data_IF_848234710491
#
_entry.id   IF_848234710491
#
_cell.length_a   1.000
_cell.length_b   1.000
_cell.length_c   1.000
_cell.angle_alpha   90.00
_cell.angle_beta   90.00
_cell.angle_gamma   90.00
#
_symmetry.space_group_name_H-M   'P 1'
#
loop_
_entity.id
_entity.type
_entity.pdbx_description
1 polymer ?
#
# COMPACT_ATOMS: atom_id res chain seq x y z
N UNK A 1 8.19 -9.33 -4.16
CA UNK A 1 8.14 -8.15 -4.97
C UNK A 1 8.21 -8.07 -6.49
N UNK A 2 7.94 -7.52 -6.90
CA UNK A 2 8.13 -7.66 -8.64
C UNK A 2 8.23 -6.09 -8.60
N UNK A 3 9.39 -5.77 -9.94
CA UNK A 3 9.02 -4.34 -10.50
C UNK A 3 8.34 -4.70 -11.88
N UNK A 4 6.89 -3.69 -12.16
CA UNK A 4 6.20 -3.58 -13.26
C UNK A 4 5.12 -2.82 -13.32
N UNK A 5 4.17 -2.88 -14.32
CA UNK A 5 2.67 -2.14 -14.31
C UNK A 5 1.76 -2.95 -13.77
N UNK A 6 1.41 -2.51 -12.61
CA UNK A 6 0.02 -3.10 -11.94
C UNK A 6 -0.96 -2.85 -12.83
N UNK A 7 -1.24 -2.59 -13.55
CA UNK A 7 -2.23 -2.01 -14.41
C UNK A 7 -2.15 -3.10 -15.35
N UNK A 8 -1.11 -4.12 -15.97
CA UNK A 8 -1.17 -5.65 -16.48
C UNK A 8 -1.54 -6.50 -16.08
N UNK A 9 -2.40 -7.02 -16.55
CA UNK A 9 -3.00 -8.33 -15.73
C UNK A 9 -2.18 -9.47 -15.94
N UNK A 10 -1.42 -9.84 -17.13
CA UNK A 10 -0.24 -10.74 -17.42
C UNK A 10 1.02 -10.44 -16.18
N UNK A 11 0.98 -9.15 -16.21
CA UNK A 11 2.34 -8.97 -14.95
C UNK A 11 1.66 -9.65 -13.62
N UNK A 12 0.73 -9.27 -13.27
CA UNK A 12 -0.02 -9.63 -11.39
C UNK A 12 -0.53 -10.95 -11.84
N UNK A 13 -0.92 -11.70 -12.80
CA UNK A 13 -1.04 -13.01 -13.15
C UNK A 13 0.63 -14.13 -12.48
N UNK A 14 1.50 -13.32 -13.07
CA UNK A 14 2.57 -14.02 -13.18
C UNK A 14 3.18 -13.79 -11.59
N UNK A 15 2.80 -12.57 -11.34
CA UNK A 15 3.28 -12.24 -9.71
C UNK A 15 2.38 -12.95 -8.75
N UNK A 16 1.23 -12.87 -9.01
CA UNK A 16 0.54 -14.16 -7.90
C UNK A 16 0.93 -15.87 -8.77
N UNK A 17 1.72 -16.60 -9.65
CA UNK A 17 2.03 -17.36 -9.85
C UNK A 17 0.68 -18.41 -9.74
N UNK A 18 -0.67 -17.67 -10.73
CA UNK A 18 -1.98 -18.43 -10.50
C UNK A 18 -2.47 -18.59 -9.65
N UNK A 19 -2.71 -18.40 -8.32
CA UNK A 19 -3.03 -18.52 -7.21
C UNK A 19 -4.20 -16.70 -6.63
N UNK A 20 -4.80 -17.20 -5.79
CA UNK A 20 -5.54 -16.03 -5.43
C UNK A 20 -5.36 -15.24 -4.24
N UNK A 21 -5.35 -13.75 -3.85
CA UNK A 21 -5.25 -13.18 -2.77
C UNK A 21 -6.29 -13.42 -1.96
N UNK A 22 -6.26 -13.94 -0.59
CA UNK A 22 -7.36 -13.83 0.29
C UNK A 22 -7.22 -12.35 0.95
N UNK A 23 -6.94 -11.47 0.17
CA UNK A 23 -6.87 -9.85 0.54
C UNK A 23 -6.03 -9.19 -0.55
N UNK A 24 -6.60 -7.74 -0.32
CA UNK A 24 -5.73 -6.65 -1.57
C UNK A 24 -5.95 -5.48 -0.33
N UNK A 25 -4.65 -5.15 0.09
CA UNK A 25 -4.18 -3.81 0.48
C UNK A 25 -3.24 -2.88 0.02
N UNK A 26 -4.01 -2.12 -0.74
CA UNK A 26 -3.20 -1.35 -1.78
C UNK A 26 -3.95 0.60 -1.42
N UNK A 27 -2.36 1.37 -2.18
CA UNK A 27 -2.59 2.67 -2.02
C UNK A 27 -2.62 3.30 -3.38
N UNK A 28 -3.00 3.09 -4.23
CA UNK A 28 -3.26 3.69 -5.81
C UNK A 28 -2.92 5.05 -5.90
N UNK A 29 -2.25 5.36 -7.06
CA UNK A 29 -2.36 6.57 -7.36
C UNK A 29 -3.29 7.22 -7.42
N UNK A 30 -3.84 8.89 -6.93
CA UNK A 30 -5.27 9.59 -6.90
C UNK A 30 -5.61 9.99 -7.70
N UNK A 31 -4.96 10.13 -8.50
CA UNK A 31 -5.02 11.18 -10.19
C UNK A 31 -4.70 12.80 -9.70
N UNK A 32 -4.28 12.98 -8.86
CA UNK A 32 -3.99 14.40 -8.14
C UNK A 32 -2.76 15.08 -8.02
N UNK A 33 -1.62 14.81 -8.54
CA UNK A 33 -0.33 15.26 -9.34
C UNK A 33 0.07 15.60 -7.77
N UNK A 34 0.43 14.80 -6.71
CA UNK A 34 1.00 15.49 -5.48
C UNK A 34 2.08 15.89 -5.60
N UNK A 35 2.48 17.07 -5.24
CA UNK A 35 4.11 18.32 -4.63
C UNK A 35 3.86 18.31 -3.98
N UNK A 36 4.70 17.56 -2.25
CA UNK A 36 4.83 18.14 -1.27
C UNK A 36 5.50 19.62 -1.42
N UNK A 37 5.38 20.53 -1.10
CA UNK A 37 5.88 21.84 -0.61
C UNK A 37 6.50 21.77 0.82
N UNK A 38 6.77 21.02 1.46
CA UNK A 38 7.32 20.71 2.70
C UNK A 38 8.90 20.46 2.70
N UNK A 39 9.35 19.99 1.57
CA UNK A 39 10.73 20.37 1.76
C UNK A 39 11.34 20.93 0.79
N UNK A 40 12.75 21.40 1.19
CA UNK A 40 13.29 22.28 0.18
C UNK A 40 13.55 21.96 -1.37
N UNK A 41 13.60 22.34 -2.36
CA UNK A 41 13.34 22.09 -4.08
C UNK A 41 14.50 21.07 -4.24
N UNK A 42 15.60 21.02 -3.46
CA UNK A 42 16.58 20.25 -3.40
C UNK A 42 16.43 19.07 -2.98
N UNK A 43 15.69 18.27 -2.05
CA UNK A 43 15.21 17.32 -1.44
C UNK A 43 13.62 17.07 -1.16
N UNK A 44 13.26 17.49 -2.52
CA UNK A 44 11.74 16.89 -2.71
C UNK A 44 11.67 15.21 -3.87
N UNK A 45 10.91 14.77 -3.06
CA UNK A 45 10.80 13.44 -3.93
C UNK A 45 10.38 13.88 -5.51
N UNK A 46 10.80 12.84 -6.18
CA UNK A 46 10.18 13.33 -7.79
C UNK A 46 8.58 12.82 -7.91
N UNK A 47 8.31 13.33 -8.93
CA UNK A 47 6.38 13.61 -9.06
C UNK A 47 6.45 12.05 -9.01
N UNK A 48 5.29 11.43 -8.56
CA UNK A 48 5.17 9.91 -8.31
C UNK A 48 4.80 9.62 -9.88
N UNK A 49 5.12 8.70 -10.34
CA UNK A 49 4.77 8.44 -11.90
C UNK A 49 2.98 7.38 -11.95
N UNK A 50 2.70 8.21 -12.72
CA UNK A 50 0.88 8.21 -13.06
C UNK A 50 0.53 8.72 -12.03
N UNK A 51 0.31 9.75 -10.75
CA UNK A 51 -0.08 10.53 -10.12
C UNK A 51 -0.78 11.09 -10.20
N UNK A 52 -1.05 11.78 -11.96
CA UNK A 52 -1.94 11.90 -12.76
C UNK A 52 -2.85 11.59 -13.45
N UNK A 53 -2.87 10.43 -13.73
CA UNK A 53 -3.92 9.24 -13.61
C UNK A 53 -4.76 8.83 -12.81
N UNK A 54 -5.84 8.42 -13.47
CA UNK A 54 -6.54 7.18 -12.70
C UNK A 54 -6.82 5.80 -13.33
N UNK A 55 -6.25 5.04 -12.26
CA UNK A 55 -5.55 3.57 -12.75
C UNK A 55 -7.13 2.47 -12.70
N UNK A 56 -7.56 1.92 -13.78
CA UNK A 56 -8.54 1.14 -13.92
C UNK A 56 -8.10 -0.31 -12.92
N UNK A 57 -7.80 -0.65 -11.90
CA UNK A 57 -7.37 -1.69 -11.09
C UNK A 57 -8.42 -2.79 -10.89
N UNK A 58 -9.91 -2.67 -10.92
CA UNK A 58 -10.55 -3.25 -10.56
C UNK A 58 -10.79 -4.03 -11.29
N UNK A 59 -10.22 -4.65 -12.67
CA UNK A 59 -10.85 -6.13 -13.31
C UNK A 59 -9.28 -6.65 -12.86
N UNK A 60 -8.48 -6.49 -12.34
CA UNK A 60 -6.94 -7.27 -12.07
C UNK A 60 -7.86 -8.02 -10.36
N UNK A 61 -8.17 -6.71 -9.48
CA UNK A 61 -8.37 -7.39 -8.14
C UNK A 61 -9.25 -8.01 -8.49
N UNK A 62 -10.66 -8.39 -8.96
CA UNK A 62 -11.52 -9.08 -9.23
C UNK A 62 -11.22 -10.21 -9.98
N UNK A 63 -9.99 -10.41 -11.04
CA UNK A 63 -9.35 -11.83 -11.82
C UNK A 63 -8.74 -12.21 -10.38
N UNK A 64 -7.69 -11.61 -9.23
CA UNK A 64 -6.39 -11.62 -8.79
C UNK A 64 -6.86 -12.03 -7.02
N UNK A 65 -8.25 -11.67 -6.39
CA UNK A 65 -8.45 -12.41 -5.29
C UNK A 65 -9.79 -13.06 -5.12
N UNK A 66 -10.03 -13.04 -3.73
CA UNK A 66 -11.53 -13.75 -3.55
C UNK A 66 -12.03 -13.42 -2.17
N UNK A 67 -10.90 -12.35 -1.03
CA UNK A 67 -11.25 -12.28 0.21
C UNK A 67 -11.59 -10.32 0.29
N UNK A 68 -10.84 -9.84 1.23
CA UNK A 68 -10.78 -8.61 1.90
C UNK A 68 -10.16 -7.95 0.66
N UNK A 69 -10.64 -6.38 0.75
CA UNK A 69 -10.20 -5.46 -0.72
C UNK A 69 -10.23 -4.36 0.40
N UNK A 70 -9.00 -3.80 0.18
CA UNK A 70 -8.87 -2.34 0.91
C UNK A 70 -8.18 -1.62 -0.26
N UNK A 71 -9.17 -0.39 -0.89
CA UNK A 71 -8.58 0.83 -1.68
C UNK A 71 -8.39 1.94 -0.63
N UNK A 72 -7.06 2.19 -0.60
CA UNK A 72 -6.82 4.09 -0.04
C UNK A 72 -6.94 4.71 -0.64
N UNK A 73 -7.77 5.69 -0.48
CA UNK A 73 -7.87 7.32 -1.34
C UNK A 73 -7.74 8.40 -0.60
N UNK A 74 -8.30 9.30 -0.92
CA UNK A 74 -8.77 10.24 -0.63
C UNK A 74 -10.65 10.71 -0.66
N UNK A 75 -11.27 11.29 0.40
CA UNK A 75 -12.50 11.37 0.00
C UNK A 75 -12.89 12.17 -1.26
N UNK A 76 -12.30 13.21 -1.47
CA UNK A 76 -12.49 13.98 -2.94
C UNK A 76 -12.80 12.63 -4.22
N UNK A 77 -12.07 11.85 -4.14
CA UNK A 77 -11.87 11.11 -5.59
C UNK A 77 -12.80 9.44 -5.01
N UNK A 78 -13.36 9.36 -3.49
CA UNK A 78 -13.93 7.89 -3.12
C UNK A 78 -14.88 7.98 -4.68
N UNK A 79 -15.64 8.60 -5.26
CA UNK A 79 -17.17 7.99 -5.87
C UNK A 79 -16.42 7.71 -7.21
N UNK A 80 -15.19 8.09 -7.68
CA UNK A 80 -14.88 7.36 -8.54
C UNK A 80 -14.30 5.96 -8.69
N UNK A 81 -13.67 6.18 -6.91
CA UNK A 81 -13.47 4.06 -6.79
C UNK A 81 -14.54 3.48 -6.81
N UNK A 82 -15.37 3.88 -6.36
CA UNK A 82 -16.97 3.51 -5.99
C UNK A 82 -17.39 2.84 -7.32
N UNK A 83 -17.75 3.67 -8.03
CA UNK A 83 -18.45 3.55 -10.15
C UNK A 83 -16.79 2.84 -10.25
N UNK A 84 -16.08 2.56 -10.09
CA UNK A 84 -15.00 1.64 -10.51
C UNK A 84 -15.04 0.15 -10.92
N UNK A 85 -15.39 0.13 -9.43
CA UNK A 85 -16.13 -1.57 -8.10
C UNK A 85 -17.07 -1.56 -8.33
N UNK A 86 -18.09 -1.16 -9.57
CA UNK A 86 -19.15 -1.56 -9.47
C UNK A 86 -19.23 -3.00 -9.43
N UNK A 87 -18.76 -3.62 -10.31
CA UNK A 87 -18.60 -5.44 -9.97
C UNK A 87 -18.79 -6.15 -8.43
N UNK A 88 -18.14 -5.55 -8.04
CA UNK A 88 -18.45 -5.84 -6.11
C UNK A 88 -19.04 -5.03 -5.62
N UNK A 89 -20.46 -3.98 -6.47
CA UNK A 89 -21.23 -3.88 -4.97
C UNK A 89 -20.87 -2.56 -4.23
N UNK A 90 -21.43 -1.78 -3.73
CA UNK A 90 -20.98 -1.03 -2.83
C UNK A 90 -19.94 -0.99 -1.42
N UNK A 91 -19.07 -0.43 -1.28
CA UNK A 91 -18.56 -0.78 -0.16
C UNK A 91 -18.99 -1.12 0.88
N UNK A 92 -18.43 -2.42 1.25
CA UNK A 92 -19.55 -2.72 2.56
C UNK A 92 -18.52 -1.56 4.37
N UNK A 93 -17.61 -1.25 4.26
CA UNK A 93 -17.24 -0.55 5.47
C UNK A 93 -16.48 0.72 4.75
N UNK A 94 -15.95 1.56 5.31
CA UNK A 94 -14.91 2.45 5.53
C UNK A 94 -14.05 2.76 6.54
N UNK A 95 -12.58 2.60 6.28
CA UNK A 95 -12.06 2.81 7.43
C UNK A 95 -11.11 4.27 7.28
N UNK A 96 -11.28 4.49 8.15
CA UNK A 96 -10.79 6.04 8.33
C UNK A 96 -9.47 5.68 9.22
N UNK A 97 -8.17 6.43 8.72
CA UNK A 97 -7.12 6.38 9.61
C UNK A 97 -7.07 7.93 9.75
N UNK A 98 -6.92 7.90 11.36
CA UNK A 98 -7.15 9.55 12.20
C UNK A 98 -5.26 9.60 11.86
N UNK A 99 -4.83 10.87 11.75
CA UNK A 99 -3.29 11.04 11.31
C UNK A 99 -3.42 12.41 12.10
N UNK A 100 -2.67 12.04 13.88
CA UNK A 100 -2.81 13.59 14.97
C UNK A 100 -1.64 13.87 14.14
N UNK A 101 -1.87 15.58 14.44
CA UNK A 101 -1.04 16.14 13.83
C UNK A 101 -1.41 17.09 12.45
N UNK A 102 -2.46 16.06 11.72
CA UNK A 102 -2.91 16.91 10.51
C UNK A 102 -2.27 17.41 9.38
N UNK A 103 -2.61 18.12 8.56
CA UNK A 103 -2.24 18.61 7.46
C UNK A 103 -2.28 19.92 7.79
N UNK A 104 -1.03 21.00 7.16
CA UNK A 104 -1.81 22.59 7.13
C UNK A 104 -2.63 23.07 6.33
N UNK A 105 -3.10 22.35 5.00
CA UNK A 105 -3.93 23.09 4.60
C UNK A 105 -3.97 24.06 3.88
N UNK A 106 -5.22 25.16 3.46
CA UNK A 106 -5.61 26.54 3.56
C UNK A 106 -6.14 26.67 4.64
N UNK A 107 -5.07 27.49 5.67
CA UNK A 107 -5.15 27.97 7.00
C UNK A 107 -6.68 29.07 6.98
N UNK A 108 -6.96 29.62 5.55
CA UNK A 108 -8.23 29.96 5.91
C UNK A 108 -9.85 29.62 5.78
N UNK A 109 -9.58 28.79 4.81
CA UNK A 109 -11.10 28.22 3.75
C UNK A 109 -11.02 26.68 4.43
N UNK A 110 -10.60 25.74 5.14
CA UNK A 110 -10.26 24.47 5.35
C UNK A 110 -10.25 23.97 6.38
N UNK A 111 -10.63 23.19 6.87
CA UNK A 111 -10.70 22.31 8.39
C UNK A 111 -8.96 21.39 8.19
N UNK A 112 -8.49 21.60 9.14
CA UNK A 112 -7.22 20.80 9.15
C UNK A 112 -7.82 19.00 8.83
N UNK A 113 -6.65 18.72 7.31
CA UNK A 113 -6.71 17.23 6.91
C UNK A 113 -6.27 16.52 7.63
N UNK A 114 -6.61 15.56 8.36
CA UNK A 114 -6.23 14.61 10.23
C UNK A 114 -6.19 13.60 9.28
N UNK A 115 -7.16 12.95 8.32
CA UNK A 115 -7.11 11.49 8.25
C UNK A 115 -7.18 11.48 6.64
N UNK A 116 -7.26 10.08 6.33
CA UNK A 116 -7.27 9.35 5.23
C UNK A 116 -8.49 8.42 5.35
N UNK A 117 -8.90 7.63 3.81
CA UNK A 117 -9.72 6.72 4.57
C UNK A 117 -9.34 5.59 3.45
N UNK A 118 -9.98 4.33 3.44
CA UNK A 118 -9.62 3.03 2.77
C UNK A 118 -11.10 2.91 2.41
N UNK A 119 -11.82 2.48 1.23
CA UNK A 119 -12.74 1.95 1.16
C UNK A 119 -12.84 0.54 1.41
N UNK A 120 -13.52 -0.19 1.66
CA UNK A 120 -13.66 -1.66 1.95
C UNK A 120 -14.50 -2.47 1.26
N UNK A 121 -14.19 -3.52 0.95
CA UNK A 121 -15.08 -4.50 0.15
C UNK A 121 -14.66 -6.12 1.04
N UNK A 122 -15.77 -6.83 1.25
CA UNK A 122 -15.68 -8.45 0.98
C UNK A 122 -16.35 -9.11 0.53
N UNK A 123 -15.62 -10.30 0.12
CA UNK A 123 -16.18 -11.35 -1.12
C UNK A 123 -16.78 -12.76 0.40
N UNK A 124 -17.42 -12.10 1.39
CA UNK A 124 -17.95 -13.54 1.85
C UNK A 124 -16.94 -14.12 3.30
N UNK A 125 -15.82 -13.50 3.07
CA UNK A 125 -15.08 -13.87 3.96
C UNK A 125 -15.34 -13.10 5.49
N UNK A 126 -15.26 -13.88 6.04
CA UNK A 126 -15.31 -13.24 7.82
C UNK A 126 -14.06 -12.39 8.32
N UNK A 127 -14.52 -11.23 9.32
CA UNK A 127 -13.38 -10.95 9.92
C UNK A 127 -13.44 -12.03 10.82
N UNK A 128 -11.93 -11.72 11.28
CA UNK A 128 -10.53 -12.57 12.22
C UNK A 128 -10.83 -11.60 13.77
N UNK A 129 -10.68 -12.61 14.37
CA UNK A 129 -11.13 -12.13 16.18
C UNK A 129 -11.94 -11.35 16.63
N UNK A 130 -11.38 -9.94 17.76
CA UNK A 130 -12.74 -9.29 18.27
C UNK A 130 -12.76 -8.52 16.83
N UNK A 131 -14.33 -7.85 16.67
CA UNK A 131 -14.30 -6.35 16.00
C UNK A 131 -13.47 -5.08 16.58
N UNK A 132 -13.32 -4.31 15.14
CA UNK A 132 -13.00 -3.41 16.20
C UNK A 132 -13.47 -2.00 15.54
N UNK A 133 -13.34 -0.50 15.93
CA UNK A 133 -14.05 -0.08 15.29
C UNK A 133 -13.41 0.93 13.34
N UNK A 134 -14.17 0.93 12.83
CA UNK A 134 -13.66 1.71 11.26
C UNK A 134 -12.42 3.05 11.70
N UNK A 135 -12.49 3.51 13.05
CA UNK A 135 -11.54 5.25 12.72
C UNK A 135 -10.38 4.56 13.37
N UNK A 136 -8.98 4.30 12.80
CA UNK A 136 -7.89 3.67 13.50
C UNK A 136 -6.84 4.42 13.42
N UNK A 137 -6.63 4.72 15.00
CA UNK A 137 -5.73 5.86 15.73
C UNK A 137 -4.09 5.50 15.78
N UNK A 138 -3.65 5.92 14.35
CA UNK A 138 -2.18 5.29 13.73
C UNK A 138 -1.54 6.49 13.57
N UNK A 139 -0.46 6.92 14.16
CA UNK A 139 0.65 7.58 14.28
C UNK A 139 1.32 7.21 13.16
N UNK A 140 1.87 8.48 12.75
CA UNK A 140 2.44 9.11 11.19
C UNK A 140 4.05 8.82 11.73
N UNK A 141 4.81 7.70 10.92
CA UNK A 141 5.95 7.43 11.12
C UNK A 141 6.96 8.88 11.56
N UNK A 142 7.86 9.28 11.91
CA UNK A 142 8.75 10.15 12.29
C UNK A 142 9.03 10.82 10.45
N UNK A 143 8.91 11.85 9.89
CA UNK A 143 9.54 12.85 9.01
C UNK A 143 11.27 12.22 8.25
N UNK A 144 11.98 11.97 9.41
CA UNK A 144 13.18 11.46 9.52
C UNK A 144 13.48 10.75 8.34
N UNK A 145 12.41 9.31 8.93
CA UNK A 145 11.78 7.85 8.87
C UNK A 145 11.11 7.37 7.59
N UNK A 146 10.85 8.57 6.64
CA UNK A 146 9.94 8.88 4.94
C UNK A 146 11.54 7.92 3.81
N UNK A 147 11.12 7.17 3.28
CA UNK A 147 11.54 6.54 2.06
C UNK A 147 10.53 6.85 1.22
N UNK A 148 9.47 7.23 1.49
CA UNK A 148 8.60 7.38 0.23
C UNK A 148 7.79 8.75 0.65
N UNK A 149 7.31 9.10 -0.49
CA UNK A 149 6.36 10.58 0.17
C UNK A 149 4.95 10.24 0.47
N UNK A 150 4.57 9.27 0.07
CA UNK A 150 3.01 9.10 0.75
C UNK A 150 3.77 7.50 1.31
N UNK A 151 4.50 7.47 2.08
CA UNK A 151 4.61 5.93 2.96
C UNK A 151 3.78 6.21 4.38
N UNK A 152 2.79 5.20 3.96
CA UNK A 152 1.92 4.70 5.28
C UNK A 152 2.70 4.05 6.01
N UNK A 153 2.36 4.01 7.46
CA UNK A 153 2.35 3.32 8.51
C UNK A 153 2.36 1.61 8.21
N UNK A 154 3.17 1.00 8.97
CA UNK A 154 3.17 -0.18 8.84
C UNK A 154 2.26 -0.71 9.74
N UNK A 155 1.49 -0.24 10.72
CA UNK A 155 0.42 -0.72 11.68
C UNK A 155 -0.65 -0.87 10.47
N UNK A 156 -0.79 0.05 10.24
CA UNK A 156 -2.47 0.30 9.06
C UNK A 156 -2.49 -1.25 8.28
N UNK A 157 -1.56 -1.67 7.70
CA UNK A 157 -1.26 -3.25 7.01
C UNK A 157 -1.60 -4.46 8.25
N UNK A 158 -0.43 -4.32 9.24
CA UNK A 158 -0.70 -5.25 10.29
C UNK A 158 -2.46 -5.35 10.74
N UNK A 159 -3.34 -4.58 11.44
CA UNK A 159 -4.33 -4.27 11.68
C UNK A 159 -5.09 -4.81 10.87
N UNK A 160 -5.46 -4.39 9.20
CA UNK A 160 -6.07 -4.84 8.54
C UNK A 160 -5.83 -6.30 7.86
N UNK A 161 -4.50 -6.72 8.01
CA UNK A 161 -4.02 -8.27 8.30
C UNK A 161 -4.61 -9.14 9.08
N UNK A 162 -4.96 -8.44 10.61
CA UNK A 162 -5.05 -9.41 11.61
C UNK A 162 -6.86 -9.22 12.07
N UNK A 163 -7.21 -8.28 11.29
CA UNK A 163 -8.86 -8.15 11.22
C UNK A 163 -9.46 -8.94 9.81
N UNK A 164 -8.69 -9.64 8.82
CA UNK A 164 -9.28 -10.06 7.70
C UNK A 164 -9.04 -11.15 7.39
N UNK A 165 -7.64 -11.86 7.70
CA UNK A 165 -6.60 -12.97 7.32
C UNK A 165 -6.03 -13.70 8.75
N UNK A 166 -6.04 -14.91 8.58
CA UNK A 166 -4.84 -15.69 9.14
C UNK A 166 -3.54 -15.92 8.85
N UNK A 167 -2.84 -15.70 9.51
CA UNK A 167 -1.02 -16.38 9.23
C UNK A 167 -1.12 -17.17 8.20
N UNK A 168 -0.56 -16.97 7.00
CA UNK A 168 -0.02 -17.95 6.09
C UNK A 168 -0.69 -17.57 4.51
N UNK A 169 -2.34 -16.39 4.90
CA UNK A 169 -2.85 -16.23 4.12
C UNK A 169 -1.84 -14.84 3.13
N UNK A 170 -2.28 -15.06 2.26
CA UNK A 170 -1.77 -14.26 0.56
C UNK A 170 -2.25 -12.72 0.58
N UNK A 171 -1.54 -11.60 0.47
CA UNK A 171 -1.78 -10.47 0.40
C UNK A 171 -1.29 -10.09 -0.90
N UNK A 172 -2.55 -9.26 -1.59
CA UNK A 172 -1.78 -8.89 -3.09
C UNK A 172 -1.67 -7.29 -2.64
N UNK A 173 -0.41 -6.44 -2.95
CA UNK A 173 -0.35 -5.23 -2.84
C UNK A 173 0.14 -4.55 -4.30
N UNK A 174 -0.45 -3.92 -5.03
CA UNK A 174 -0.22 -3.73 -6.58
C UNK A 174 0.72 -1.91 -6.28
N UNK A 175 0.80 -1.34 -5.02
CA UNK A 175 1.29 -0.24 -5.54
C UNK A 175 2.37 -0.40 -4.27
N UNK A 176 3.71 -1.03 -3.94
CA UNK A 176 4.62 -1.14 -2.94
C UNK A 176 5.05 0.36 -2.04
N UNK A 177 5.30 0.86 -3.29
CA UNK A 177 6.65 1.51 -2.93
C UNK A 177 7.53 1.69 -2.16
N UNK A 178 7.28 2.08 -0.89
CA UNK A 178 8.48 1.89 0.20
C UNK A 178 8.57 0.68 1.41
N UNK A 179 7.64 -0.49 0.79
CA UNK A 179 7.31 -1.99 1.00
C UNK A 179 7.05 -1.70 2.57
N UNK A 180 6.11 -0.89 3.41
CA UNK A 180 5.30 -0.97 4.24
C UNK A 180 4.48 -2.30 4.45
N UNK A 181 3.66 -2.46 3.68
CA UNK A 181 3.10 -3.48 3.52
C UNK A 181 3.55 -5.37 3.60
N UNK A 182 5.07 -5.12 2.84
CA UNK A 182 5.86 -6.09 3.06
C UNK A 182 6.01 -6.30 4.32
N UNK A 183 6.62 -5.59 5.35
CA UNK A 183 7.19 -5.03 6.67
C UNK A 183 5.55 -5.60 7.41
N UNK A 184 4.71 -5.29 7.17
CA UNK A 184 3.60 -6.05 8.12
C UNK A 184 3.25 -7.36 7.50
N UNK A 185 3.31 -7.71 6.25
CA UNK A 185 3.14 -9.22 6.42
C UNK A 185 4.06 -10.05 7.09
N UNK A 186 5.23 -9.23 7.10
CA UNK A 186 6.66 -10.23 8.04
C UNK A 186 5.89 -10.05 9.52
N UNK A 187 5.70 -8.88 10.10
CA UNK A 187 5.52 -9.06 11.21
C UNK A 187 4.04 -10.13 11.65
N UNK A 188 2.82 -9.93 10.67
CA UNK A 188 1.58 -10.91 10.99
C UNK A 188 1.95 -12.42 10.18
N UNK A 189 2.91 -12.48 9.47
CA UNK A 189 3.34 -13.93 9.15
C UNK A 189 2.32 -13.94 7.66
N UNK A 190 2.17 -12.94 6.76
CA UNK A 190 0.84 -13.04 5.94
C UNK A 190 2.30 -13.01 4.62
N UNK A 191 1.80 -14.15 3.47
CA UNK A 191 3.02 -14.05 2.37
C UNK A 191 2.23 -12.73 1.32
N UNK A 192 2.94 -11.19 1.21
CA UNK A 192 2.81 -10.46 0.22
C UNK A 192 3.57 -10.79 -1.09
N UNK A 193 2.29 -10.35 -1.95
CA UNK A 193 2.95 -10.48 -3.57
C UNK A 193 2.53 -9.32 -3.98
N UNK A 194 3.90 -8.19 -4.13
CA UNK A 194 4.04 -7.17 -4.09
C UNK A 194 4.36 -6.56 -5.56
N UNK A 195 4.03 -5.62 -6.08
CA UNK A 195 4.12 -4.94 -7.29
C UNK A 195 4.71 -3.38 -6.94
N UNK A 196 5.93 -2.95 -7.59
CA UNK A 196 6.19 -1.61 -7.56
C UNK A 196 6.68 -0.80 -9.52
N UNK A 197 6.21 0.03 -9.63
CA UNK A 197 6.47 0.38 -11.00
C UNK A 197 8.12 0.76 -10.90
N UNK A 198 8.67 1.71 -9.85
CA UNK A 198 9.84 2.10 -10.21
C UNK A 198 10.96 0.81 -9.40
N UNK A 199 11.71 0.89 -10.32
CA UNK A 199 12.85 0.34 -10.09
C UNK A 199 13.72 1.01 -8.55
N UNK A 200 13.53 1.82 -8.48
CA UNK A 200 14.57 2.94 -7.26
C UNK A 200 13.59 2.74 -5.98
N UNK A 201 12.34 2.47 -6.29
CA UNK A 201 11.73 2.25 -4.77
C UNK A 201 11.68 0.24 -4.40
N UNK A 202 11.43 -0.57 -5.58
CA UNK A 202 11.77 -1.78 -5.33
C UNK A 202 13.51 -1.95 -4.72
N UNK A 203 13.63 -1.40 -4.83
CA UNK A 203 15.68 -1.42 -4.23
C UNK A 203 14.74 -0.62 -2.93
N UNK A 204 14.50 0.20 -2.69
CA UNK A 204 14.16 0.21 -1.67
C UNK A 204 13.59 -0.58 -0.21
N UNK A 205 12.40 -0.87 -0.71
CA UNK A 205 11.69 -1.99 -0.43
C UNK A 205 12.49 -3.23 0.04
N UNK A 206 13.28 -3.67 -1.13
CA UNK A 206 14.04 -4.73 -0.66
C UNK A 206 15.15 -4.58 0.43
N UNK A 207 15.94 -3.65 -0.20
CA UNK A 207 16.55 -3.03 1.70
C UNK A 207 16.09 -2.68 2.89
N UNK A 208 15.16 -2.38 2.76
CA UNK A 208 14.03 -2.24 4.06
C UNK A 208 13.72 -3.68 4.98
N UNK A 209 13.26 -4.52 3.72
CA UNK A 209 12.84 -5.85 4.05
C UNK A 209 14.12 -6.68 4.58
N UNK A 210 15.52 -6.51 4.18
CA UNK A 210 16.56 -6.63 4.70
C UNK A 210 16.87 -6.35 5.54
N UNK A 211 17.05 -4.96 6.45
CA UNK A 211 17.24 -4.58 7.48
C UNK A 211 16.24 -5.04 8.55
N UNK A 212 15.20 -4.92 8.01
CA UNK A 212 14.16 -5.21 8.95
C UNK A 212 14.19 -6.90 9.76
N UNK A 213 14.44 -7.75 8.85
CA UNK A 213 14.49 -9.21 8.27
C UNK A 213 16.02 -9.74 8.91
N UNK A 214 17.09 -8.91 8.71
CA UNK A 214 18.00 -9.30 8.86
C UNK A 214 18.67 -10.13 8.10
N UNK A 215 17.77 -10.34 6.88
CA UNK A 215 18.17 -12.16 6.04
C UNK A 215 17.94 -11.49 4.70
N UNK A 216 19.00 -12.10 3.60
CA UNK A 216 19.19 -11.70 2.36
C UNK A 216 18.02 -11.42 0.92
N UNK A 217 17.73 -10.92 0.65
CA UNK A 217 16.54 -10.97 -0.85
C UNK A 217 17.72 -11.76 -1.45
N UNK A 218 16.59 -13.03 -2.70
CA UNK A 218 17.23 -13.41 -3.90
C UNK A 218 15.79 -13.35 -4.86
N UNK A 219 17.05 -13.09 -6.36
CA UNK A 219 15.81 -12.78 -6.89
C UNK A 219 15.52 -13.82 -7.64
N UNK A 220 14.45 -14.25 -7.79
CA UNK A 220 13.67 -15.31 -8.09
C UNK A 220 14.26 -16.13 -9.95
N UNK A 221 13.96 -17.24 -9.70
CA UNK A 221 14.59 -18.03 -11.11
C UNK A 221 16.13 -17.96 -10.76
N UNK A 222 17.86 -16.92 -10.56
CA UNK A 222 18.28 -16.88 -10.41
C UNK A 222 19.23 -17.23 -9.49
N UNK A 223 18.22 -17.04 -8.20
CA UNK A 223 18.69 -16.96 -6.94
C UNK A 223 19.37 -15.62 -6.58
N UNK A 224 19.98 -15.03 -7.30
CA UNK A 224 21.19 -13.75 -7.51
C UNK A 224 20.58 -13.11 -6.01
N UNK A 225 21.48 -13.16 -5.18
CA UNK A 225 21.06 -12.25 -3.84
C UNK A 225 21.49 -10.63 -4.02
N UNK A 226 20.48 -9.86 -3.70
CA UNK A 226 20.12 -8.80 -3.75
C UNK A 226 21.97 -7.81 -2.70
N UNK A 227 22.28 -6.82 -3.15
CA UNK A 227 23.54 -6.44 -2.96
C UNK A 227 23.25 -6.32 -1.48
N UNK A 228 24.05 -6.39 -0.15
CA UNK A 228 23.75 -5.07 0.76
C UNK A 228 24.73 -4.13 0.77
N UNK A 229 24.68 -3.20 0.29
CA UNK A 229 25.39 -1.87 0.50
C UNK A 229 25.75 -1.08 1.93
N UNK A 230 26.97 -1.91 1.82
CA UNK A 230 27.36 -1.34 3.28
C UNK A 230 27.35 0.39 3.44
N UNK A 231 26.79 0.51 4.36
CA UNK A 231 27.00 2.54 4.41
C UNK A 231 28.55 2.29 4.53
N UNK A 232 28.72 2.92 3.66
CA UNK A 232 30.85 3.26 4.23
C UNK A 232 30.90 4.08 5.48
N UNK A 233 31.23 3.66 6.28
CA UNK A 233 31.25 4.20 7.64
C UNK A 233 32.44 5.71 7.12
N UNK A 234 31.44 6.70 7.04
CA UNK A 234 32.11 8.05 7.39
C UNK A 234 32.46 8.68 8.70
#
# INVERSE_FOLDING_TARGET
>A
LMCGDSTSIDAVDKLMDGQKADMVFTDPPYGVSYQSNRRPKTERFDVLENDDKFLDIAPIIEACSTGWVFVWTSWKVQNKWIEMFDGFGYPTNMVIWHKPGGGIGDLKKTFISDYEIALVWHRGAPLCGKRIGSVWKVAKDAAASYMHPTQKPVELGTEAMDKTTKPGAKVLELFSGSGSTIIAGEMTGRSIYAMELSPAYVDVAVKRWQDFTGEQAKLEGSGQIFPTIKADAA
#
